data_IF_360958063676
#
_entry.id   IF_360958063676
#
_cell.length_a   1.000
_cell.length_b   1.000
_cell.length_c   1.000
_cell.angle_alpha   90.00
_cell.angle_beta   90.00
_cell.angle_gamma   90.00
#
_symmetry.space_group_name_H-M   'P 1'
#
loop_
_entity.id
_entity.type
_entity.pdbx_description
1 polymer ?
#
# COMPACT_ATOMS: atom_id res chain seq x y z
N UNK A 1 31.36 9.25 -14.88
CA UNK A 1 31.26 8.24 -14.37
C UNK A 1 30.57 6.80 -15.18
N UNK A 2 31.30 6.25 -15.43
CA UNK A 2 30.72 4.75 -16.18
C UNK A 2 29.05 4.18 -15.36
N UNK A 3 28.09 4.25 -16.20
CA UNK A 3 27.03 3.81 -15.23
C UNK A 3 27.18 2.14 -15.11
N UNK A 4 26.72 2.37 -13.52
CA UNK A 4 26.85 1.09 -13.14
C UNK A 4 26.15 -0.33 -14.19
N UNK A 5 26.65 -1.65 -14.60
CA UNK A 5 26.34 -2.07 -14.90
C UNK A 5 24.54 -2.48 -14.97
N UNK A 6 24.16 -2.48 -15.32
CA UNK A 6 22.27 -2.72 -15.39
C UNK A 6 21.89 -4.33 -14.73
N UNK A 7 21.23 -4.26 -13.50
CA UNK A 7 21.09 -5.91 -13.07
C UNK A 7 20.48 -6.36 -13.97
N UNK A 8 20.56 -8.12 -14.81
CA UNK A 8 19.77 -9.03 -15.04
C UNK A 8 18.74 -9.11 -14.12
N UNK A 9 17.65 -9.70 -14.97
CA UNK A 9 16.15 -10.08 -14.58
C UNK A 9 16.35 -11.38 -13.56
N UNK A 10 17.61 -12.43 -13.61
CA UNK A 10 17.71 -12.93 -12.45
C UNK A 10 18.26 -12.68 -11.39
N UNK A 11 19.34 -11.49 -11.52
CA UNK A 11 19.75 -11.24 -10.40
C UNK A 11 18.74 -10.18 -9.43
N UNK A 12 17.87 -9.71 -10.19
CA UNK A 12 16.33 -8.94 -9.38
C UNK A 12 15.49 -9.94 -8.28
N UNK A 13 14.94 -11.40 -8.79
CA UNK A 13 14.78 -11.91 -8.69
C UNK A 13 15.33 -13.33 -7.84
N UNK A 14 16.02 -13.40 -7.76
CA UNK A 14 17.34 -14.01 -6.45
C UNK A 14 17.29 -13.21 -5.17
N UNK A 15 17.13 -12.25 -5.14
CA UNK A 15 16.81 -11.41 -4.00
C UNK A 15 15.19 -11.24 -3.20
N UNK A 16 14.05 -11.50 -3.78
CA UNK A 16 13.44 -11.49 -3.65
C UNK A 16 12.91 -12.14 -2.63
N UNK A 17 13.07 -13.25 -2.06
CA UNK A 17 12.58 -13.82 -0.77
C UNK A 17 13.45 -13.57 0.42
N UNK A 18 14.40 -12.91 0.14
CA UNK A 18 15.65 -12.69 1.23
C UNK A 18 15.09 -11.10 1.39
N UNK A 19 14.76 -10.66 0.74
CA UNK A 19 13.78 -8.80 1.25
C UNK A 19 12.44 -9.26 1.40
N UNK A 20 12.04 -10.65 1.25
CA UNK A 20 10.24 -10.42 1.86
C UNK A 20 10.71 -11.30 3.20
N UNK A 21 11.49 -12.31 3.36
CA UNK A 21 11.77 -12.82 4.93
C UNK A 21 12.28 -11.28 5.52
N UNK A 22 12.92 -10.50 4.96
CA UNK A 22 13.34 -9.09 5.97
C UNK A 22 12.15 -8.16 6.09
N UNK A 23 11.18 -8.16 5.29
CA UNK A 23 9.75 -7.44 5.28
C UNK A 23 8.83 -7.85 6.23
N UNK A 24 8.94 -9.22 6.58
CA UNK A 24 8.03 -10.15 7.37
C UNK A 24 9.04 -10.03 8.71
N UNK A 25 10.32 -10.03 8.93
CA UNK A 25 10.68 -9.67 10.71
C UNK A 25 11.01 -8.20 11.03
N UNK A 26 10.56 -7.62 9.98
CA UNK A 26 10.23 -5.99 10.49
C UNK A 26 9.61 -5.94 11.94
N UNK A 27 9.61 -5.25 12.88
CA UNK A 27 8.84 -5.24 13.73
C UNK A 27 7.69 -4.40 13.50
N UNK A 28 6.43 -4.67 14.02
CA UNK A 28 5.18 -3.98 12.93
C UNK A 28 5.20 -2.65 13.87
N UNK A 29 5.35 -1.18 13.20
CA UNK A 29 4.85 0.26 13.42
C UNK A 29 3.55 0.68 13.18
N UNK A 30 3.17 1.32 14.34
CA UNK A 30 2.06 2.23 13.48
C UNK A 30 2.59 3.50 13.01
N UNK A 31 1.44 3.99 12.22
CA UNK A 31 1.48 5.52 11.58
C UNK A 31 2.19 6.87 12.54
N UNK A 32 2.10 6.40 13.94
CA UNK A 32 2.68 7.70 14.93
C UNK A 32 4.16 7.33 15.05
N UNK A 33 4.61 6.54 15.14
CA UNK A 33 6.04 5.93 15.02
C UNK A 33 6.88 6.06 13.53
N UNK A 34 6.16 6.26 12.47
CA UNK A 34 6.85 6.30 11.27
C UNK A 34 7.74 7.57 11.14
N UNK A 35 7.88 9.02 11.59
CA UNK A 35 8.74 9.48 11.90
C UNK A 35 9.82 9.53 12.61
N UNK A 36 9.47 8.24 13.68
CA UNK A 36 10.54 7.84 14.73
C UNK A 36 12.07 7.19 14.05
N UNK A 37 10.84 6.00 12.91
CA UNK A 37 11.53 4.66 12.69
C UNK A 37 12.02 4.92 11.06
N UNK A 38 11.59 5.67 10.14
CA UNK A 38 11.46 5.78 8.82
C UNK A 38 12.34 7.34 8.23
N UNK A 39 13.83 7.49 7.70
CA UNK A 39 13.68 8.37 7.18
C UNK A 39 12.88 9.14 6.49
N UNK A 40 13.31 10.55 5.61
CA UNK A 40 12.36 10.74 4.63
C UNK A 40 13.28 10.61 3.72
N UNK A 41 12.53 9.97 2.56
CA UNK A 41 13.17 9.62 1.31
C UNK A 41 13.59 8.17 1.49
N UNK A 42 13.12 7.59 2.33
CA UNK A 42 13.16 6.02 2.01
C UNK A 42 12.66 5.50 0.78
N UNK A 43 13.35 4.86 0.16
CA UNK A 43 12.91 3.63 -0.89
C UNK A 43 12.34 3.12 -0.76
N UNK A 44 11.47 1.97 -0.79
CA UNK A 44 11.11 0.65 -0.74
C UNK A 44 9.74 0.10 -0.44
N UNK A 45 9.56 -1.04 0.15
CA UNK A 45 7.82 -1.78 0.34
C UNK A 45 7.74 -1.29 1.69
N UNK A 46 6.40 -1.76 1.41
CA UNK A 46 5.89 -1.85 2.80
C UNK A 46 4.49 -2.62 2.73
N UNK A 47 3.75 -3.27 3.88
CA UNK A 47 2.76 -4.06 4.07
C UNK A 47 2.12 -3.53 5.02
N UNK A 48 1.13 -3.23 5.00
CA UNK A 48 -0.36 -3.15 6.19
C UNK A 48 -0.89 -4.49 6.60
N UNK A 49 -1.27 -4.36 7.76
CA UNK A 49 -1.45 -5.36 8.45
C UNK A 49 -2.66 -5.06 9.26
N UNK A 50 -3.86 -5.89 9.37
CA UNK A 50 -4.83 -5.90 10.27
C UNK A 50 -5.20 -7.05 10.78
N UNK A 51 -5.05 -6.89 12.41
CA UNK A 51 -4.86 -8.17 13.29
C UNK A 51 -3.94 -9.27 13.07
N UNK A 52 -2.87 -8.87 12.67
CA UNK A 52 -1.94 -9.15 12.55
C UNK A 52 -1.84 -10.20 11.09
N UNK A 53 -2.72 -10.11 10.15
CA UNK A 53 -2.89 -10.60 8.91
C UNK A 53 -2.55 -9.64 7.86
N UNK A 54 -1.65 -9.35 6.79
CA UNK A 54 -1.40 -8.61 5.57
C UNK A 54 -2.34 -8.86 4.56
N UNK A 55 -3.03 -6.83 4.53
CA UNK A 55 -3.96 -6.92 4.12
C UNK A 55 -3.43 -5.95 2.18
N UNK A 56 -2.47 -5.77 2.68
CA UNK A 56 -1.79 -4.64 1.41
C UNK A 56 -0.52 -4.03 0.91
N UNK A 57 -0.14 -5.11 0.33
CA UNK A 57 1.51 -4.44 -0.01
C UNK A 57 1.49 -3.01 -1.18
N UNK A 58 2.52 -1.86 -0.78
CA UNK A 58 2.86 -1.20 -1.73
C UNK A 58 4.18 -1.14 -1.41
N UNK A 59 4.75 -0.47 -3.21
CA UNK A 59 5.87 0.48 -3.19
C UNK A 59 5.84 1.81 -3.23
N UNK A 60 7.44 2.58 -3.15
CA UNK A 60 7.54 3.87 -3.27
C UNK A 60 8.89 4.42 -2.75
N UNK A 61 9.00 5.59 -3.63
CA UNK A 61 10.39 6.20 -3.29
C UNK A 61 10.28 7.26 -1.62
N UNK A 62 9.39 6.93 -1.22
CA UNK A 62 9.35 7.62 0.21
C UNK A 62 8.11 7.16 1.02
N UNK A 63 8.83 6.19 1.79
CA UNK A 63 7.95 5.34 2.70
C UNK A 63 7.20 5.90 3.68
N UNK A 64 8.02 6.84 4.39
CA UNK A 64 7.59 7.71 5.45
C UNK A 64 6.18 8.73 5.21
N UNK A 65 6.47 9.40 3.71
CA UNK A 65 5.40 9.70 3.18
C UNK A 65 4.31 9.43 2.91
N UNK A 66 4.50 8.33 1.97
CA UNK A 66 3.59 7.43 1.66
C UNK A 66 2.58 6.68 2.09
N UNK A 67 3.24 6.02 3.80
CA UNK A 67 2.34 5.57 4.41
C UNK A 67 1.77 6.35 5.55
N UNK A 68 1.90 7.07 5.57
CA UNK A 68 1.14 8.35 6.21
C UNK A 68 -0.11 9.01 5.10
N UNK A 69 -0.01 9.24 4.03
CA UNK A 69 -1.23 9.37 3.26
C UNK A 69 -1.94 8.41 2.94
N UNK A 70 -1.80 7.34 3.22
CA UNK A 70 -3.13 6.16 3.31
C UNK A 70 -3.90 6.40 4.23
N UNK A 71 -3.67 6.80 5.38
CA UNK A 71 -4.70 7.13 6.40
C UNK A 71 -5.12 8.16 6.53
N UNK A 72 -4.22 9.53 6.60
CA UNK A 72 -4.23 10.49 6.52
C UNK A 72 -5.32 11.31 6.49
N UNK A 73 -6.16 12.06 7.67
CA UNK A 73 -7.59 12.52 7.54
C UNK A 73 -8.00 13.59 6.41
N UNK A 74 -6.80 14.72 6.06
CA UNK A 74 -6.58 15.29 4.82
C UNK A 74 -6.49 14.79 3.65
N UNK A 75 -6.42 13.20 3.49
CA UNK A 75 -5.55 12.51 2.39
C UNK A 75 -6.75 12.58 1.29
N UNK A 76 -6.77 12.98 -0.09
CA UNK A 76 -7.80 12.58 -1.10
C UNK A 76 -7.80 11.09 -1.47
N UNK A 77 -8.46 11.01 -2.54
CA UNK A 77 -8.82 9.77 -3.13
C UNK A 77 -7.47 9.54 -4.06
N UNK A 78 -6.77 10.49 -4.52
CA UNK A 78 -5.49 9.91 -4.81
C UNK A 78 -3.97 9.30 -4.02
N UNK A 79 -4.20 10.02 -3.00
CA UNK A 79 -3.23 9.82 -2.08
C UNK A 79 -3.42 8.40 -0.77
N UNK A 80 -4.61 8.36 -0.76
CA UNK A 80 -5.27 7.17 0.18
C UNK A 80 -6.06 6.06 -0.58
N UNK A 81 -5.31 5.43 -1.78
CA UNK A 81 -5.77 4.72 -2.47
C UNK A 81 -5.92 3.61 -1.98
N UNK A 82 -5.45 2.90 -1.05
CA UNK A 82 -5.70 1.60 0.14
C UNK A 82 -6.94 1.62 0.69
N UNK A 83 -7.41 2.74 1.08
CA UNK A 83 -8.32 3.27 2.33
C UNK A 83 -9.30 3.40 1.20
N UNK A 84 -9.52 3.58 -0.32
CA UNK A 84 -10.31 3.94 -1.26
C UNK A 84 -11.51 2.17 -1.40
N UNK A 85 -9.86 1.20 -1.88
CA UNK A 85 -10.17 0.18 -2.59
C UNK A 85 -11.19 -0.66 -1.26
N UNK A 86 -10.43 -0.52 0.39
CA UNK A 86 -11.05 -0.85 1.18
C UNK A 86 -13.15 -0.20 1.31
N UNK A 87 -13.37 1.40 0.84
CA UNK A 87 -14.35 1.57 1.07
C UNK A 87 -15.08 1.15 0.35
N UNK A 88 -14.60 0.80 -1.18
CA UNK A 88 -15.80 0.12 -2.52
C UNK A 88 -15.76 -1.41 -1.94
N UNK A 89 -14.94 -2.14 -0.96
CA UNK A 89 -15.72 -3.83 -0.74
C UNK A 89 -16.37 -3.35 0.03
N UNK A 90 -16.54 -2.58 1.25
CA UNK A 90 -17.60 -2.46 1.81
C UNK A 90 -18.74 -1.65 1.37
N UNK A 91 -19.51 -1.21 0.25
CA UNK A 91 -20.07 -0.85 -0.15
C UNK A 91 -20.43 -1.32 -1.21
N UNK A 92 -19.72 -2.40 -1.61
CA UNK A 92 -19.75 -3.72 -2.48
C UNK A 92 -20.97 -4.87 -1.53
N UNK A 93 -20.11 -5.11 -0.39
CA UNK A 93 -20.82 -5.96 0.67
C UNK A 93 -21.88 -5.54 1.10
N UNK A 94 -21.92 -4.20 1.27
CA UNK A 94 -23.45 -3.44 1.84
C UNK A 94 -24.44 -3.08 0.45
N UNK A 95 -24.20 -3.82 -0.79
CA UNK A 95 -25.42 -3.84 -1.76
C UNK A 95 -25.11 -2.22 -2.36
N UNK A 96 -24.60 -1.75 -2.07
CA UNK A 96 -24.40 -0.28 -3.19
C UNK A 96 -23.70 -0.33 -4.43
N UNK A 97 -22.95 -1.85 -4.63
CA UNK A 97 -21.61 -1.46 -5.73
C UNK A 97 -22.99 -1.24 -7.17
N UNK A 98 -24.14 -1.15 -7.38
CA UNK A 98 -24.86 -0.80 -8.69
C UNK A 98 -24.93 0.56 -8.78
N UNK A 99 -25.25 1.37 -8.05
CA UNK A 99 -25.14 2.87 -7.44
C UNK A 99 -24.03 3.79 -7.63
N UNK A 100 -22.66 3.17 -7.65
CA UNK A 100 -21.53 3.26 -7.39
C UNK A 100 -20.65 2.97 -8.92
N UNK A 101 -21.19 2.55 -9.67
CA UNK A 101 -20.83 2.58 -11.39
C UNK A 101 -20.19 3.78 -11.88
N UNK A 102 -19.33 3.28 -12.67
CA UNK A 102 -19.12 3.90 -13.74
C UNK A 102 -18.79 5.83 -13.20
N UNK A 103 -18.92 5.83 -11.82
CA UNK A 103 -18.49 7.22 -10.88
C UNK A 103 -16.66 7.38 -11.14
N UNK A 104 -16.52 8.62 -11.34
CA UNK A 104 -14.99 8.64 -11.13
C UNK A 104 -14.50 8.96 -9.69
N UNK A 105 -13.57 8.31 -9.58
CA UNK A 105 -13.08 8.58 -7.73
C UNK A 105 -13.58 10.06 -7.01
N UNK A 106 -13.24 11.26 -7.44
CA UNK A 106 -13.61 12.19 -7.14
C UNK A 106 -15.35 12.75 -6.75
N UNK A 107 -15.98 12.01 -7.66
CA UNK A 107 -17.18 12.07 -7.60
C UNK A 107 -17.91 10.77 -6.44
N UNK A 108 -17.39 10.03 -6.24
CA UNK A 108 -17.35 8.62 -5.25
C UNK A 108 -16.72 9.27 -4.11
N UNK A 109 -15.54 9.86 -3.95
CA UNK A 109 -15.20 10.81 -2.66
C UNK A 109 -16.56 11.45 -2.12
N UNK A 110 -17.26 11.93 -2.69
CA UNK A 110 -18.34 13.06 -2.80
C UNK A 110 -19.74 12.34 -2.05
N UNK A 111 -19.39 11.28 -2.97
CA UNK A 111 -21.18 10.67 -3.28
C UNK A 111 -21.61 9.68 -1.58
N UNK A 112 -22.87 10.57 -1.18
CA UNK A 112 -23.74 10.33 -0.03
C UNK A 112 -23.27 9.03 0.84
N UNK A 113 -23.17 8.30 0.15
CA UNK A 113 -22.64 6.63 1.02
C UNK A 113 -21.56 6.40 0.89
N UNK A 114 -20.76 6.65 -0.35
CA UNK A 114 -19.08 6.64 0.13
C UNK A 114 -18.29 7.09 0.59
N UNK A 115 -18.88 8.31 0.38
CA UNK A 115 -18.18 9.68 0.74
C UNK A 115 -17.86 9.63 2.68
N UNK A 116 -18.66 8.99 3.38
CA UNK A 116 -18.56 8.37 4.63
C UNK A 116 -18.07 7.37 4.56
N UNK A 117 -17.62 6.13 3.86
CA UNK A 117 -17.36 4.89 3.80
C UNK A 117 -15.78 5.44 3.79
N UNK A 118 -15.33 6.10 3.16
CA UNK A 118 -13.97 6.29 2.56
C UNK A 118 -13.56 7.19 3.43
N UNK A 119 -14.03 8.16 4.24
CA UNK A 119 -13.71 8.68 5.62
C UNK A 119 -13.22 7.64 6.50
N UNK A 120 -14.51 6.96 6.80
CA UNK A 120 -14.18 5.51 7.67
C UNK A 120 -13.09 4.75 7.70
N UNK A 121 -12.95 4.36 6.48
CA UNK A 121 -11.87 3.09 5.88
C UNK A 121 -10.27 4.40 5.84
N UNK A 122 -10.37 5.35 6.14
CA UNK A 122 -8.66 6.13 6.41
C UNK A 122 -8.56 6.26 8.02
N UNK A 123 -9.30 6.16 8.71
CA UNK A 123 -9.27 5.88 9.77
C UNK A 123 -8.64 4.20 9.87
N UNK A 124 -9.94 3.61 9.50
CA UNK A 124 -8.95 1.98 9.56
C UNK A 124 -7.72 1.65 9.55
N UNK A 125 -7.27 2.46 8.15
CA UNK A 125 -6.32 1.93 7.51
C UNK A 125 -5.15 3.07 8.35
N UNK A 126 -5.24 4.06 9.09
CA UNK A 126 -4.92 4.79 10.28
C UNK A 126 -4.45 3.98 11.73
N UNK A 127 -5.12 2.97 11.78
CA UNK A 127 -4.93 2.21 13.05
C UNK A 127 -4.64 0.73 12.83
N UNK A 128 -3.90 0.80 11.58
CA UNK A 128 -3.11 -0.58 11.02
C UNK A 128 -1.81 -0.57 11.52
N UNK A 129 -1.27 -2.02 11.55
CA UNK A 129 0.23 -1.44 11.68
C UNK A 129 0.84 -2.04 10.62
N UNK A 130 2.44 -1.56 10.07
CA UNK A 130 2.94 -2.02 8.95
C UNK A 130 4.25 -2.29 8.95
N UNK A 131 4.75 -2.99 8.58
CA UNK A 131 6.41 -3.45 8.14
C UNK A 131 6.59 -2.86 6.59
N UNK A 132 7.85 -2.76 6.70
CA UNK A 132 8.74 -2.14 5.72
C UNK A 132 10.09 -2.97 5.11
N UNK A 133 10.49 -1.95 4.50
CA UNK A 133 11.85 -2.94 4.24
C UNK A 133 12.55 -1.65 3.15
N UNK A 134 13.53 -1.50 2.90
CA UNK A 134 14.64 -0.21 2.20
C UNK A 134 14.69 -1.08 0.89
N UNK A 135 14.36 -0.81 -0.15
CA UNK A 135 14.81 -0.99 -1.76
C UNK A 135 15.05 -0.09 -2.38
N UNK A 136 16.23 0.53 -2.74
CA UNK A 136 16.43 1.74 -3.63
C UNK A 136 16.35 1.01 -4.92
N UNK A 137 16.40 0.38 -5.43
CA UNK A 137 16.30 -0.33 -7.08
C UNK A 137 14.50 0.23 -7.32
N UNK A 138 13.90 0.47 -8.48
CA UNK A 138 13.15 0.52 -8.68
C UNK A 138 12.65 -0.55 -9.66
N UNK A 139 13.06 -1.29 -10.03
CA UNK A 139 12.95 -2.28 -10.87
C UNK A 139 12.44 -3.89 -9.53
N UNK A 140 13.78 -3.63 -8.51
CA UNK A 140 13.35 -4.57 -7.41
C UNK A 140 11.92 -4.22 -6.82
N UNK A 141 11.63 -3.20 -6.51
CA UNK A 141 10.72 -2.93 -5.76
C UNK A 141 9.28 -3.23 -6.79
N UNK A 142 9.66 -2.81 -7.95
CA UNK A 142 8.23 -3.31 -9.17
C UNK A 142 8.05 -5.05 -8.62
N UNK A 143 9.17 -5.63 -8.89
CA UNK A 143 8.84 -7.26 -8.62
C UNK A 143 9.16 -7.71 -7.07
N UNK A 144 9.48 -7.12 -5.83
CA UNK A 144 9.24 -7.54 -4.83
C UNK A 144 7.60 -7.22 -4.66
N UNK A 145 7.09 -6.04 -5.28
CA UNK A 145 5.37 -5.59 -4.83
C UNK A 145 4.74 -6.61 -5.25
N UNK A 146 4.89 -7.13 -6.87
CA UNK A 146 3.95 -8.70 -6.90
C UNK A 146 4.25 -9.69 -6.32
N UNK A 147 5.80 -10.00 -6.02
CA UNK A 147 5.76 -10.74 -5.07
C UNK A 147 5.21 -11.13 -3.97
N UNK A 148 5.80 -9.93 -2.97
CA UNK A 148 4.87 -10.14 -1.56
C UNK A 148 3.54 -9.94 -1.44
N UNK A 149 3.10 -9.71 -2.58
CA UNK A 149 1.14 -9.90 -3.07
C UNK A 149 0.63 -10.62 -2.71
N UNK A 150 1.44 -11.52 -4.02
CA UNK A 150 1.15 -12.96 -3.81
C UNK A 150 1.50 -13.92 -3.00
N UNK A 151 3.03 -14.38 -2.31
CA UNK A 151 3.13 -14.94 -1.04
C UNK A 151 2.81 -14.35 0.01
N UNK A 152 2.32 -12.91 0.67
CA UNK A 152 1.18 -13.21 1.69
C UNK A 152 -0.03 -12.84 1.55
N UNK A 153 -0.20 -13.50 0.48
CA UNK A 153 -2.31 -13.74 0.00
C UNK A 153 -2.87 -11.85 -0.14
N UNK A 154 -2.33 -10.84 -0.14
CA UNK A 154 -2.80 -10.00 0.18
C UNK A 154 -4.65 -9.62 -0.38
N UNK A 155 -5.22 -9.25 -0.05
CA UNK A 155 -7.34 -9.35 -0.06
C UNK A 155 -6.65 -7.61 -1.28
N UNK A 156 -6.29 -6.73 -1.07
CA UNK A 156 -6.46 -5.67 -1.76
C UNK A 156 -5.34 -5.06 -2.67
N UNK A 157 -4.28 -6.05 -2.83
CA UNK A 157 -3.69 -6.14 -4.06
C UNK A 157 -4.52 -6.77 -5.26
N UNK A 158 -4.24 -5.19 -6.32
CA UNK A 158 -5.06 -5.62 -7.95
C UNK A 158 -4.38 -5.12 -8.82
N UNK A 159 -3.94 -5.98 -9.73
CA UNK A 159 -2.67 -5.77 -10.82
C UNK A 159 -3.49 -5.15 -12.13
N UNK A 160 -4.76 -5.75 -11.98
CA UNK A 160 -5.61 -5.33 -13.33
C UNK A 160 -5.81 -3.99 -13.65
N UNK A 161 -5.55 -3.02 -14.47
CA UNK A 161 -5.62 -1.75 -14.93
C UNK A 161 -7.24 -1.69 -15.23
N UNK A 162 -8.09 -0.56 -14.83
CA UNK A 162 -9.09 -0.44 -14.75
C UNK A 162 -8.95 0.96 -16.00
#
# INVERSE_FOLDING_TARGET
>A
MPASPQQTFAEHTAQLPALLATLEACFPITRTELAKNIPRGTPGIYAFYHDDQPVYVGRTRDLRRRLSEHGRASSSHYSASFAFLRARRVAEAAGHAAGLVGLSRQALARHRVFGPLFVAEKSTVAGMTVRWVVVPDAVTQALLEVYAALELNTLFNSFETS
#
